data_IF_685312526116
#
_entry.id   IF_685312526116
#
_cell.length_a   1.000
_cell.length_b   1.000
_cell.length_c   1.000
_cell.angle_alpha   90.00
_cell.angle_beta   90.00
_cell.angle_gamma   90.00
#
_symmetry.space_group_name_H-M   'P 1'
#
loop_
_entity.id
_entity.type
_entity.pdbx_description
1 polymer ?
#
# COMPACT_ATOMS: atom_id res chain seq x y z
N UNK A 1 -7.71 -8.53 -27.28
CA UNK A 1 -8.32 -8.83 -25.87
C UNK A 1 -7.01 -8.09 -25.16
N UNK A 2 -7.57 -6.79 -24.18
CA UNK A 2 -6.63 -6.35 -23.59
C UNK A 2 -6.28 -6.85 -22.14
N UNK A 3 -4.96 -7.31 -22.16
CA UNK A 3 -4.54 -7.63 -21.10
C UNK A 3 -4.67 -6.27 -19.85
N UNK A 4 -5.68 -6.03 -19.66
CA UNK A 4 -5.48 -4.92 -18.06
C UNK A 4 -4.48 -5.35 -16.95
N UNK A 5 -3.38 -4.61 -16.98
CA UNK A 5 -2.45 -4.94 -15.77
C UNK A 5 -2.50 -4.13 -15.28
N UNK A 6 -3.21 -4.45 -13.92
CA UNK A 6 -3.38 -3.17 -12.79
C UNK A 6 -1.56 -3.13 -12.13
N UNK A 7 -1.86 -1.86 -11.76
CA UNK A 7 -0.63 -0.90 -11.47
C UNK A 7 -0.48 -0.75 -9.70
N UNK A 8 0.37 -0.93 -9.09
CA UNK A 8 0.55 -0.64 -7.54
C UNK A 8 1.21 0.00 -7.09
N UNK A 9 1.06 0.43 -6.28
CA UNK A 9 1.45 1.81 -5.51
C UNK A 9 3.25 1.66 -5.15
N UNK A 10 3.23 0.32 -4.79
CA UNK A 10 4.73 -0.32 -4.56
C UNK A 10 5.30 -0.05 -5.61
N UNK A 11 4.38 -0.84 -7.15
CA UNK A 11 5.50 -0.83 -8.19
C UNK A 11 5.83 0.58 -8.86
N UNK A 12 5.10 1.84 -8.64
CA UNK A 12 5.69 3.18 -8.83
C UNK A 12 6.00 3.59 -8.01
N UNK A 13 6.51 3.55 -6.54
CA UNK A 13 7.84 3.80 -5.86
C UNK A 13 8.97 2.88 -6.62
N UNK A 14 9.02 1.48 -6.92
CA UNK A 14 10.06 0.93 -7.58
C UNK A 14 10.55 1.34 -8.84
N UNK A 15 9.44 2.02 -9.38
CA UNK A 15 9.27 2.49 -11.17
C UNK A 15 10.88 4.03 -10.65
N UNK A 16 9.76 5.31 -9.95
CA UNK A 16 11.06 5.67 -9.32
C UNK A 16 12.09 5.81 -8.67
N UNK A 17 12.87 4.56 -8.09
CA UNK A 17 13.89 4.10 -7.59
C UNK A 17 14.83 3.58 -9.08
N UNK A 18 14.19 2.82 -9.41
CA UNK A 18 14.87 2.15 -10.48
C UNK A 18 14.11 2.00 -11.50
N UNK A 19 13.67 2.26 -13.17
CA UNK A 19 13.00 1.63 -14.07
C UNK A 19 13.17 0.02 -14.11
N UNK A 20 14.74 -0.45 -14.33
CA UNK A 20 14.86 -1.27 -14.66
C UNK A 20 14.51 -2.79 -13.93
N UNK A 21 13.75 -2.09 -12.65
CA UNK A 21 13.20 -3.26 -11.46
C UNK A 21 12.03 -3.45 -12.29
N UNK A 22 11.32 -2.34 -12.43
CA UNK A 22 9.40 -2.93 -12.75
C UNK A 22 9.91 -3.48 -14.10
N UNK A 23 10.48 -3.47 -14.95
CA UNK A 23 10.55 -4.08 -16.40
C UNK A 23 11.25 -5.53 -16.07
N UNK A 24 11.79 -6.12 -15.04
CA UNK A 24 12.34 -7.07 -14.86
C UNK A 24 11.31 -7.70 -14.50
N UNK A 25 10.63 -7.06 -13.30
CA UNK A 25 9.68 -7.79 -12.39
C UNK A 25 8.49 -7.90 -13.48
N UNK A 26 7.49 -6.99 -14.23
CA UNK A 26 6.52 -7.58 -14.87
C UNK A 26 7.16 -7.63 -16.24
N UNK A 27 7.65 -7.31 -16.77
CA UNK A 27 8.08 -7.85 -18.38
C UNK A 27 8.71 -8.84 -18.73
N UNK A 28 9.89 -9.49 -17.87
CA UNK A 28 10.97 -10.29 -17.68
C UNK A 28 10.65 -11.37 -17.00
N UNK A 29 9.59 -11.02 -15.62
CA UNK A 29 8.97 -12.39 -14.56
C UNK A 29 10.22 -12.53 -14.08
N UNK A 30 11.00 -12.07 -13.87
CA UNK A 30 12.23 -12.39 -12.94
C UNK A 30 11.95 -12.01 -11.35
N UNK A 31 11.98 -13.40 -10.53
CA UNK A 31 11.88 -13.89 -9.07
C UNK A 31 12.46 -12.35 -8.33
N UNK A 32 12.16 -11.83 -7.42
CA UNK A 32 12.32 -11.30 -6.70
C UNK A 32 13.13 -11.54 -5.28
N UNK A 33 14.42 -11.06 -4.84
CA UNK A 33 14.63 -12.03 -3.92
C UNK A 33 14.73 -11.11 -2.05
N UNK A 34 13.29 -10.22 -2.31
CA UNK A 34 13.17 -9.73 -0.76
C UNK A 34 13.70 -10.42 0.60
N UNK A 35 13.46 -11.55 0.71
CA UNK A 35 13.79 -12.33 1.80
C UNK A 35 15.62 -12.19 2.25
N UNK A 36 15.96 -11.74 1.41
CA UNK A 36 17.24 -11.92 1.23
C UNK A 36 17.99 -10.40 1.77
N UNK A 37 17.02 -9.22 1.84
CA UNK A 37 16.88 -7.52 1.58
C UNK A 37 16.92 -7.88 3.83
N UNK A 38 17.60 -7.62 4.17
CA UNK A 38 17.74 -7.37 5.67
C UNK A 38 16.85 -5.98 6.00
N UNK A 39 16.89 -5.14 4.89
CA UNK A 39 16.37 -3.41 5.55
C UNK A 39 14.41 -3.65 4.82
N UNK A 40 14.19 -4.48 3.55
CA UNK A 40 13.13 -4.96 3.22
C UNK A 40 12.69 -5.74 4.56
N UNK A 41 12.88 -6.30 5.37
CA UNK A 41 12.67 -7.50 6.12
C UNK A 41 12.37 -6.48 7.08
N UNK A 42 13.32 -5.30 7.66
CA UNK A 42 12.90 -4.43 9.01
C UNK A 42 12.00 -3.86 8.49
N UNK A 43 11.53 -3.17 7.26
CA UNK A 43 10.78 -2.25 6.82
C UNK A 43 9.24 -3.51 7.38
N UNK A 44 9.25 -4.20 6.92
CA UNK A 44 7.85 -5.39 7.10
C UNK A 44 7.59 -5.72 8.73
N UNK A 45 8.77 -5.53 9.75
CA UNK A 45 8.60 -6.21 10.97
C UNK A 45 7.80 -4.85 11.76
N UNK A 46 8.25 -3.55 11.19
CA UNK A 46 7.77 -2.54 11.43
C UNK A 46 6.55 -2.12 11.22
N UNK A 47 6.20 -2.10 9.63
CA UNK A 47 5.12 -2.59 9.66
C UNK A 47 3.69 -3.42 10.87
N UNK A 48 4.56 -4.35 10.95
CA UNK A 48 3.53 -5.15 11.37
C UNK A 48 3.28 -4.49 13.33
N UNK A 49 4.44 -3.60 13.29
CA UNK A 49 4.43 -3.54 14.58
C UNK A 49 3.51 -2.36 14.72
N UNK A 50 3.38 -1.54 14.04
CA UNK A 50 2.66 -0.40 13.74
C UNK A 50 0.59 -0.84 13.60
N UNK A 51 0.91 -1.97 12.87
CA UNK A 51 -0.52 -2.28 12.74
C UNK A 51 -1.01 -3.00 13.90
N UNK A 52 -0.58 -3.68 14.49
CA UNK A 52 -0.69 -3.90 16.26
C UNK A 52 -0.80 -2.87 17.15
N UNK A 53 0.32 -2.23 16.84
CA UNK A 53 -0.07 -0.81 18.00
C UNK A 53 -1.20 -0.12 17.52
N UNK A 54 -1.39 0.09 16.20
CA UNK A 54 -2.54 0.66 15.82
C UNK A 54 -3.89 0.50 15.49
N UNK A 55 -4.00 -0.74 15.72
CA UNK A 55 -5.37 -1.52 15.53
C UNK A 55 -6.81 -0.69 15.76
N UNK A 56 -6.99 -0.30 17.12
CA UNK A 56 -7.75 0.10 18.20
C UNK A 56 -7.19 1.24 17.74
N UNK A 57 -6.23 2.22 17.46
CA UNK A 57 -6.48 3.56 17.42
C UNK A 57 -7.41 4.11 17.20
N UNK A 58 -7.54 5.53 17.14
CA UNK A 58 -8.80 6.45 16.58
C UNK A 58 -8.19 7.79 16.37
N UNK A 59 -7.40 8.29 15.07
CA UNK A 59 -7.20 9.68 15.00
C UNK A 59 -8.06 10.85 15.06
N UNK A 60 -8.49 10.73 16.36
CA UNK A 60 -9.30 11.53 16.73
C UNK A 60 -9.01 13.40 16.54
N UNK A 61 -7.89 13.69 16.70
CA UNK A 61 -7.09 14.89 15.93
C UNK A 61 -7.25 15.44 14.70
N UNK A 62 -6.92 14.32 13.77
CA UNK A 62 -7.26 14.29 12.28
C UNK A 62 -8.81 14.49 11.89
N UNK A 63 -9.97 14.30 13.14
CA UNK A 63 -11.47 14.59 12.58
C UNK A 63 -11.84 13.15 12.63
N UNK A 64 -11.02 11.86 12.32
CA UNK A 64 -11.78 10.98 12.40
C UNK A 64 -12.86 10.44 13.48
N UNK A 65 -13.88 10.11 12.81
CA UNK A 65 -14.79 9.15 13.18
C UNK A 65 -15.28 7.58 13.65
N UNK A 66 -14.56 7.05 12.60
CA UNK A 66 -14.38 6.00 13.02
C UNK A 66 -13.02 5.30 11.68
N UNK A 67 -12.92 4.05 10.95
CA UNK A 67 -11.94 3.88 10.56
C UNK A 67 -12.18 1.91 10.02
N UNK A 68 -11.61 2.08 8.98
CA UNK A 68 -11.98 0.70 8.79
C UNK A 68 -9.71 -0.10 8.41
N UNK A 69 -9.34 -1.16 8.58
CA UNK A 69 -8.27 -1.45 8.30
C UNK A 69 -8.06 -2.68 7.03
N UNK A 70 -7.29 -2.45 6.89
CA UNK A 70 -6.35 -3.58 5.86
C UNK A 70 -7.38 -3.70 4.66
N UNK A 71 -7.68 -2.79 3.68
CA UNK A 71 -8.67 -1.97 3.41
C UNK A 71 -7.98 -2.43 1.37
N UNK A 72 -8.64 -3.39 0.83
CA UNK A 72 -8.21 -3.36 -0.04
C UNK A 72 -9.20 -2.41 -1.44
N UNK A 73 -8.20 -1.34 -2.12
CA UNK A 73 -8.99 -0.58 -3.07
C UNK A 73 -8.65 -1.06 -4.44
N UNK A 74 -9.51 -0.55 -5.34
CA UNK A 74 -8.72 -0.57 -6.88
C UNK A 74 -9.76 0.14 -7.40
N UNK A 75 -9.38 0.78 -8.70
CA UNK A 75 -9.73 1.90 -9.71
C UNK A 75 -9.42 1.27 -11.19
N UNK A 76 -10.35 0.99 -11.76
CA UNK A 76 -10.49 0.48 -13.34
C UNK A 76 -10.27 1.70 -13.93
N UNK A 77 -10.40 2.60 -13.74
CA UNK A 77 -10.23 3.84 -14.11
C UNK A 77 -8.68 4.31 -14.52
N UNK A 78 -8.13 4.15 -13.34
CA UNK A 78 -6.57 5.03 -13.13
C UNK A 78 -5.94 3.30 -13.44
N UNK A 79 -6.66 2.11 -13.16
CA UNK A 79 -5.63 0.90 -13.32
C UNK A 79 -5.31 0.49 -12.43
N UNK A 80 -5.12 1.18 -11.34
CA UNK A 80 -4.37 0.70 -10.03
C UNK A 80 -5.44 -0.11 -8.92
N UNK A 81 -4.69 -0.86 -8.07
CA UNK A 81 -5.44 -1.77 -7.03
C UNK A 81 -4.25 -1.82 -6.00
N UNK A 82 -4.42 -2.14 -4.87
CA UNK A 82 -3.70 -1.57 -3.56
C UNK A 82 -4.21 -2.17 -2.12
N UNK A 83 -3.60 -2.12 -1.11
CA UNK A 83 -3.99 -2.00 0.13
C UNK A 83 -3.93 -0.98 0.91
N UNK A 84 -4.75 -0.31 1.38
CA UNK A 84 -4.29 0.96 2.92
C UNK A 84 -4.66 0.19 4.12
N UNK A 85 -3.43 0.54 5.12
CA UNK A 85 -3.58 0.24 6.20
C UNK A 85 -4.71 0.78 7.08
N UNK A 86 -4.91 1.38 6.64
CA UNK A 86 -6.38 1.93 7.49
C UNK A 86 -6.98 3.37 6.16
N UNK A 87 -8.54 3.16 6.42
CA UNK A 87 -9.35 4.20 5.76
C UNK A 87 -10.29 4.90 6.35
N UNK A 88 -9.79 6.25 6.92
CA UNK A 88 -10.59 7.27 8.05
C UNK A 88 -11.87 7.96 7.74
N UNK A 89 -12.78 7.50 8.51
CA UNK A 89 -14.36 8.19 7.81
C UNK A 89 -13.67 9.58 9.41
N UNK A 90 -13.82 10.82 8.32
CA UNK A 90 -13.85 12.09 8.85
C UNK A 90 -15.30 12.75 9.59
N UNK A 91 -15.13 13.41 10.42
CA UNK A 91 -16.35 14.16 11.09
C UNK A 91 -17.01 15.01 9.39
N UNK A 92 -16.48 14.98 8.73
CA UNK A 92 -17.22 16.03 7.26
C UNK A 92 -17.86 15.23 6.51
N UNK A 93 -18.00 13.78 6.84
CA UNK A 93 -18.12 13.05 5.50
C UNK A 93 -17.51 12.09 4.85
N UNK A 94 -16.25 12.53 4.69
CA UNK A 94 -15.67 12.44 3.65
C UNK A 94 -14.18 11.28 4.25
N UNK A 95 -13.66 10.36 3.60
CA UNK A 95 -12.49 9.52 3.81
C UNK A 95 -11.41 9.61 3.47
N UNK A 96 -10.60 9.26 3.95
CA UNK A 96 -8.91 9.61 4.01
C UNK A 96 -8.54 8.35 3.84
N UNK A 97 -7.39 7.94 3.02
CA UNK A 97 -6.37 7.05 3.70
C UNK A 97 -5.53 7.17 4.31
N UNK A 98 -4.73 6.06 5.10
CA UNK A 98 -3.35 6.90 5.76
C UNK A 98 -2.68 5.16 5.92
N UNK A 99 -1.49 5.63 5.72
CA UNK A 99 -0.70 4.52 5.48
C UNK A 99 0.55 5.14 6.33
N UNK A 100 1.36 3.38 6.79
CA UNK A 100 2.26 3.73 8.31
C UNK A 100 3.61 3.58 7.32
#
# INVERSE_FOLDING_TARGET
>A
MSDFQFITPSEVMEYLFCPRFVYYMNTMKIEQHEHRRTLVNKGRDIHKLKMVQNKDYLRKKAGAIDKLTDVYLSSEKLKLVGKVDEVLFLVDGSAAPLDY
#
